data_IF_444035881428
#
_entry.id   IF_444035881428
#
_cell.length_a   1.000
_cell.length_b   1.000
_cell.length_c   1.000
_cell.angle_alpha   90.00
_cell.angle_beta   90.00
_cell.angle_gamma   90.00
#
_symmetry.space_group_name_H-M   'P 1'
#
loop_
_entity.id
_entity.type
_entity.pdbx_description
1 polymer ?
#
# COMPACT_ATOMS: atom_id res chain seq x y z
N UNK A 1 9.29 -6.72 -18.92
CA UNK A 1 9.68 -5.10 -17.79
C UNK A 1 7.93 -5.53 -17.21
N UNK A 2 7.08 -6.18 -16.36
CA UNK A 2 5.91 -6.37 -15.96
C UNK A 2 5.49 -4.64 -15.30
N UNK A 3 4.68 -3.95 -16.13
CA UNK A 3 3.97 -3.21 -15.56
C UNK A 3 2.49 -2.97 -15.33
N UNK A 4 2.39 -2.27 -13.90
CA UNK A 4 0.90 -2.38 -13.02
C UNK A 4 0.05 -1.90 -13.94
N UNK A 5 -1.34 -2.53 -13.98
CA UNK A 5 -2.67 -2.29 -14.58
C UNK A 5 -2.79 -0.76 -13.76
N UNK A 6 -3.70 0.27 -14.57
CA UNK A 6 -4.60 0.99 -13.61
C UNK A 6 -4.78 0.63 -12.47
N UNK A 7 -5.92 -0.23 -12.19
CA UNK A 7 -6.32 -0.83 -11.21
C UNK A 7 -5.44 -1.41 -10.01
N UNK A 8 -4.67 -1.94 -10.46
CA UNK A 8 -3.19 -2.33 -9.53
C UNK A 8 -2.96 -1.15 -8.93
N UNK A 9 -2.69 -0.11 -9.83
CA UNK A 9 -2.03 1.14 -9.48
C UNK A 9 -2.26 2.13 -8.21
N UNK A 10 -4.14 1.83 -8.72
CA UNK A 10 -5.25 2.22 -8.07
C UNK A 10 -4.61 2.01 -6.54
N UNK A 11 -4.85 0.37 -6.20
CA UNK A 11 -5.02 -0.42 -5.44
C UNK A 11 -3.75 -0.20 -4.04
N UNK A 12 -2.64 -0.24 -5.01
CA UNK A 12 -1.70 0.10 -4.74
C UNK A 12 -1.45 1.35 -3.75
N UNK A 13 -2.12 2.30 -4.79
CA UNK A 13 -2.20 3.68 -4.11
C UNK A 13 -2.94 3.61 -2.91
N UNK A 14 -4.17 3.44 -2.59
CA UNK A 14 -4.98 2.81 -1.41
C UNK A 14 -3.78 2.12 -0.24
N UNK A 15 -3.85 1.19 -0.63
CA UNK A 15 -2.29 0.40 0.41
C UNK A 15 -1.18 1.53 1.06
N UNK A 16 -0.84 2.45 0.30
CA UNK A 16 0.11 3.26 0.67
C UNK A 16 -0.74 4.27 1.73
N UNK A 17 -1.43 4.94 1.36
CA UNK A 17 -2.35 5.39 2.24
C UNK A 17 -3.05 5.24 3.32
N UNK A 18 -3.41 3.50 3.31
CA UNK A 18 -3.76 2.91 4.55
C UNK A 18 -2.77 2.87 5.50
N UNK A 19 -1.37 2.12 5.10
CA UNK A 19 -0.06 2.21 6.19
C UNK A 19 0.52 3.60 6.23
N UNK A 20 0.31 4.75 5.76
CA UNK A 20 0.54 5.67 6.53
C UNK A 20 -0.55 6.07 7.07
N UNK A 21 -1.63 5.79 7.49
CA UNK A 21 -2.68 6.16 8.41
C UNK A 21 -2.08 4.86 9.54
N UNK A 22 -1.94 3.64 9.43
CA UNK A 22 -0.94 3.39 10.36
C UNK A 22 0.14 3.22 11.12
N UNK A 23 1.14 3.90 10.54
CA UNK A 23 2.38 4.87 10.74
C UNK A 23 2.43 5.78 11.33
N UNK A 24 1.50 7.03 11.05
CA UNK A 24 1.06 8.01 11.31
C UNK A 24 2.12 9.05 10.38
N UNK A 25 3.24 8.91 10.02
CA UNK A 25 3.79 9.97 8.77
C UNK A 25 4.35 9.38 8.06
N UNK A 26 4.86 10.09 6.94
CA UNK A 26 5.19 9.73 5.72
C UNK A 26 6.55 9.46 5.93
N UNK A 27 7.47 9.89 6.39
CA UNK A 27 8.55 9.79 6.93
C UNK A 27 8.91 8.58 7.58
N UNK A 28 7.82 7.91 8.68
CA UNK A 28 7.88 7.00 9.65
C UNK A 28 7.75 5.74 8.45
N UNK A 29 6.79 6.23 7.75
CA UNK A 29 6.05 4.65 6.64
C UNK A 29 7.63 4.75 5.64
N UNK A 30 8.02 5.39 5.02
CA UNK A 30 9.23 5.76 4.12
C UNK A 30 10.67 4.81 4.58
N UNK A 31 10.80 5.70 6.17
CA UNK A 31 11.69 4.89 7.03
C UNK A 31 11.28 3.02 6.73
N UNK A 32 10.46 2.72 6.98
CA UNK A 32 10.06 1.03 7.42
C UNK A 32 10.17 0.43 5.94
N UNK A 33 9.91 1.54 4.59
CA UNK A 33 9.66 0.70 3.44
C UNK A 33 11.46 0.91 2.89
N UNK A 34 12.24 1.43 3.32
CA UNK A 34 13.57 1.52 3.05
C UNK A 34 13.25 2.71 1.95
N UNK A 35 12.52 3.74 1.50
CA UNK A 35 12.01 4.57 0.20
C UNK A 35 12.13 5.95 0.89
N UNK A 36 12.39 6.79 -0.26
CA UNK A 36 12.26 8.04 0.23
C UNK A 36 10.79 8.81 0.79
N UNK A 37 10.60 9.67 1.58
CA UNK A 37 9.12 10.30 1.99
C UNK A 37 8.31 10.82 0.47
N UNK A 38 8.89 11.61 -0.32
CA UNK A 38 8.60 12.01 -1.58
C UNK A 38 8.16 11.05 -2.36
N UNK A 39 8.77 10.23 -2.71
CA UNK A 39 8.82 9.21 -3.51
C UNK A 39 7.25 8.22 -3.24
N UNK A 40 6.80 8.25 -2.07
CA UNK A 40 5.63 8.27 -1.44
C UNK A 40 4.17 9.25 -1.69
N UNK A 41 4.75 10.56 -1.17
CA UNK A 41 4.06 11.22 -1.51
C UNK A 41 3.46 11.16 -3.12
N UNK A 42 4.64 11.33 -3.78
CA UNK A 42 4.16 11.12 -5.35
C UNK A 42 3.10 9.95 -5.83
N UNK A 43 3.47 8.82 -5.57
CA UNK A 43 2.33 7.74 -5.34
C UNK A 43 1.37 8.05 -4.99
N UNK A 44 1.44 8.16 -3.91
CA UNK A 44 0.11 8.55 -3.10
C UNK A 44 -0.92 9.89 -3.71
N UNK A 45 -0.35 10.48 -5.02
CA UNK A 45 -0.98 11.56 -5.13
C UNK A 45 -1.37 11.24 -6.89
N UNK A 46 -1.03 10.06 -7.11
CA UNK A 46 -1.28 9.21 -8.68
C UNK A 46 -0.13 9.16 -9.21
N UNK A 47 0.95 9.20 -9.02
CA UNK A 47 2.44 9.42 -10.17
C UNK A 47 3.21 8.43 -9.43
N UNK A 48 3.09 7.40 -10.60
CA UNK A 48 4.20 6.55 -10.19
C UNK A 48 3.10 4.84 -9.98
N UNK A 49 4.53 4.24 -9.36
CA UNK A 49 4.01 3.19 -8.79
C UNK A 49 4.81 1.74 -9.53
N UNK A 50 5.19 0.77 -9.09
CA UNK A 50 6.01 -0.25 -9.33
C UNK A 50 6.08 -2.01 -8.75
N UNK A 51 5.97 -2.62 -9.35
CA UNK A 51 5.74 -3.95 -8.64
C UNK A 51 6.84 -3.88 -7.34
N UNK A 52 8.02 -3.55 -7.55
CA UNK A 52 8.48 -3.46 -6.61
C UNK A 52 8.29 -2.94 -5.70
N UNK A 53 7.86 -1.68 -5.57
CA UNK A 53 7.29 -0.67 -4.32
C UNK A 53 5.67 -1.65 -3.68
N UNK A 54 5.03 -2.47 -4.99
CA UNK A 54 4.01 -3.02 -4.00
C UNK A 54 5.00 -3.98 -3.32
N UNK A 55 5.77 -5.12 -3.96
CA UNK A 55 6.44 -6.23 -2.78
C UNK A 55 6.86 -5.45 -1.30
N UNK A 56 7.32 -3.72 -1.69
CA UNK A 56 7.75 -3.25 -0.11
C UNK A 56 6.75 -2.73 0.73
N UNK A 57 5.26 -2.96 0.13
CA UNK A 57 4.16 -1.99 0.73
C UNK A 57 3.80 -3.06 1.08
N UNK A 58 3.76 -4.81 0.66
CA UNK A 58 3.22 -6.41 1.23
C UNK A 58 4.24 -6.67 2.56
N UNK A 59 5.21 -6.56 2.11
CA UNK A 59 6.39 -6.78 3.31
C UNK A 59 5.94 -6.29 4.77
N UNK A 60 5.96 -4.70 4.42
CA UNK A 60 5.41 -3.61 5.50
C UNK A 60 4.35 -4.46 6.19
N UNK A 61 3.08 -4.38 5.13
CA UNK A 61 2.07 -4.74 5.88
C UNK A 61 1.19 -6.46 6.38
N UNK A 62 2.76 -7.04 6.55
CA UNK A 62 2.63 -8.47 6.48
C UNK A 62 1.79 -9.40 5.66
N UNK A 63 1.89 -9.39 4.56
CA UNK A 63 0.70 -9.81 3.51
C UNK A 63 1.56 -9.78 2.08
N UNK A 64 0.58 -10.43 1.54
CA UNK A 64 0.61 -11.00 0.14
C UNK A 64 0.53 -9.81 -0.94
N UNK A 65 1.57 -9.63 -2.30
CA UNK A 65 1.54 -8.74 -2.83
C UNK A 65 0.23 -9.16 -3.87
N UNK A 66 -0.61 -10.22 -3.96
CA UNK A 66 -2.07 -10.62 -4.60
C UNK A 66 -3.07 -9.92 -3.67
N UNK A 67 -2.58 -9.78 -2.42
CA UNK A 67 -3.80 -9.25 -1.49
C UNK A 67 -3.73 -7.66 -1.73
N UNK A 68 -2.46 -6.99 -2.10
CA UNK A 68 -1.90 -5.47 -2.25
C UNK A 68 -2.86 -5.36 -3.74
N UNK A 69 -2.25 -5.99 -4.82
CA UNK A 69 -2.76 -5.49 -5.81
C UNK A 69 -3.59 -6.23 -6.59
N UNK A 70 -4.70 -7.39 -6.04
CA UNK A 70 -5.99 -8.06 -6.33
C UNK A 70 -6.89 -7.14 -5.48
N UNK A 71 -8.25 -7.77 -5.91
CA UNK A 71 -9.38 -6.88 -6.04
C UNK A 71 -9.31 -7.01 -4.15
N UNK A 72 -9.67 -5.89 -3.42
CA UNK A 72 -10.40 -6.08 -2.08
C UNK A 72 -11.18 -6.72 -1.63
N UNK A 73 -11.02 -7.42 -1.09
CA UNK A 73 -12.09 -8.76 -0.14
C UNK A 73 -13.43 -8.08 0.63
N UNK A 74 -14.41 -8.06 1.05
CA UNK A 74 -15.64 -7.35 1.62
C UNK A 74 -14.98 -7.40 2.86
N UNK A 75 -15.25 -5.74 3.55
CA UNK A 75 -14.48 -5.53 4.64
C UNK A 75 -15.32 -5.83 6.07
N UNK A 76 -16.06 -7.12 5.75
CA UNK A 76 -16.93 -7.05 6.86
C UNK A 76 -15.90 -6.93 8.66
N UNK A 77 -14.68 -7.79 8.59
CA UNK A 77 -14.12 -7.27 9.60
C UNK A 77 -12.08 -7.25 8.99
N UNK A 78 -11.42 -6.31 9.28
CA UNK A 78 -9.97 -6.59 8.76
C UNK A 78 -9.24 -8.08 9.13
N UNK A 79 -8.93 -8.75 8.68
CA UNK A 79 -8.13 -9.71 8.97
C UNK A 79 -6.58 -9.72 9.31
N UNK A 80 -6.44 -8.91 10.12
CA UNK A 80 -4.96 -8.15 10.84
C UNK A 80 -5.72 -7.90 11.98
N UNK A 81 -6.57 -6.93 12.61
CA UNK A 81 -6.86 -6.50 13.27
C UNK A 81 -7.99 -6.41 14.17
N UNK A 82 -9.18 -7.24 13.70
CA UNK A 82 -10.38 -7.55 13.80
C UNK A 82 -11.20 -6.30 13.54
N UNK A 83 -11.08 -5.26 13.18
CA UNK A 83 -11.83 -3.88 13.28
C UNK A 83 -12.79 -4.01 11.79
N UNK A 84 -13.66 -4.00 12.37
CA UNK A 84 -14.92 -3.88 11.29
C UNK A 84 -15.28 -1.88 10.68
N UNK A 85 -15.91 -2.23 9.88
CA UNK A 85 -16.37 -0.60 9.18
C UNK A 85 -17.60 -0.27 10.45
N UNK A 86 -16.86 0.25 11.34
CA UNK A 86 -17.60 0.97 12.55
C UNK A 86 -18.02 2.09 12.32
#
# INVERSE_FOLDING_TARGET
MLRLTDAERMRLRAAIRNLRALYGTWACLAEVMGVSAGTLQQLASGNGGSHAMALRAAKVAGTTLERILGRPAAAERCPHCGRGAS
#
